data_IF_155346270475
#
_entry.id   IF_155346270475
#
_cell.length_a   1.000
_cell.length_b   1.000
_cell.length_c   1.000
_cell.angle_alpha   90.00
_cell.angle_beta   90.00
_cell.angle_gamma   90.00
#
_symmetry.space_group_name_H-M   'P 1'
#
loop_
_entity.id
_entity.type
_entity.pdbx_description
1 polymer ?
#
# COMPACT_ATOMS: atom_id res chain seq x y z
N UNK A 1 -25.16 2.28 6.14
CA UNK A 1 -23.35 1.59 6.16
C UNK A 1 -22.83 2.79 6.51
N UNK A 2 -22.06 2.99 7.81
CA UNK A 2 -21.21 3.47 8.01
C UNK A 2 -20.20 3.14 7.01
N UNK A 3 -19.68 4.35 6.33
CA UNK A 3 -18.13 4.17 5.51
C UNK A 3 -17.03 3.39 6.26
N UNK A 4 -15.86 2.85 6.12
CA UNK A 4 -14.86 2.53 7.13
C UNK A 4 -14.08 3.62 6.39
N UNK A 5 -14.19 4.71 7.87
CA UNK A 5 -13.11 5.46 7.65
C UNK A 5 -11.49 5.09 8.52
N UNK A 6 -10.80 5.22 7.22
CA UNK A 6 -9.31 5.43 7.43
C UNK A 6 -8.97 6.28 8.10
N UNK A 7 -8.48 6.42 9.03
CA UNK A 7 -7.71 7.44 10.26
C UNK A 7 -6.31 7.54 10.17
N UNK A 8 -5.58 8.58 9.59
CA UNK A 8 -4.42 9.02 9.56
C UNK A 8 -3.99 10.10 10.35
N UNK A 9 -3.25 9.35 11.51
CA UNK A 9 -2.42 10.80 12.49
C UNK A 9 -1.24 11.20 12.02
N UNK A 10 -0.95 12.32 12.30
CA UNK A 10 0.64 12.97 12.27
C UNK A 10 0.83 12.82 13.59
N UNK A 11 2.62 12.71 13.86
CA UNK A 11 2.89 12.67 14.98
C UNK A 11 3.77 13.20 14.98
N UNK A 12 4.68 13.94 15.84
CA UNK A 12 5.82 14.53 15.97
C UNK A 12 6.78 13.53 16.45
N UNK A 13 8.06 12.90 15.93
CA UNK A 13 9.09 11.63 16.12
C UNK A 13 9.76 12.04 17.63
N UNK A 14 9.63 13.17 18.44
CA UNK A 14 10.06 12.86 19.99
C UNK A 14 9.04 12.90 20.74
N UNK A 15 7.61 13.13 20.59
CA UNK A 15 7.07 14.09 21.68
C UNK A 15 5.39 12.70 21.66
N UNK A 16 5.82 11.36 20.54
CA UNK A 16 3.87 11.39 20.58
C UNK A 16 2.89 12.06 20.38
N UNK A 17 3.38 13.32 20.07
CA UNK A 17 2.23 14.21 20.15
C UNK A 17 1.17 14.56 18.47
N UNK A 18 0.08 14.16 19.06
CA UNK A 18 -0.95 14.43 17.35
C UNK A 18 -0.83 15.45 16.90
N UNK A 19 0.00 16.04 16.10
CA UNK A 19 -0.10 17.39 15.21
C UNK A 19 -1.34 17.37 14.39
N UNK A 20 -2.14 16.82 13.70
CA UNK A 20 -3.02 16.20 12.85
C UNK A 20 -3.72 15.05 12.44
N UNK A 21 -4.96 14.96 12.12
CA UNK A 21 -6.11 13.75 12.17
C UNK A 21 -6.45 14.05 10.63
N UNK A 22 -6.77 13.39 9.84
CA UNK A 22 -7.35 13.40 8.73
C UNK A 22 -7.83 12.14 8.16
N UNK A 23 -9.06 12.48 7.67
CA UNK A 23 -9.71 10.63 7.20
C UNK A 23 -8.40 10.66 5.71
N UNK A 24 -8.34 8.88 5.39
CA UNK A 24 -7.94 8.76 4.44
C UNK A 24 -9.41 8.35 3.36
N UNK A 25 -8.98 8.46 2.09
CA UNK A 25 -10.30 7.93 0.85
C UNK A 25 -10.15 6.70 0.50
N UNK A 26 -11.25 5.95 1.39
CA UNK A 26 -11.46 4.81 1.25
C UNK A 26 -11.44 4.25 -0.32
N UNK A 27 -11.17 3.37 -1.28
CA UNK A 27 -11.53 2.83 -2.17
C UNK A 27 -13.31 2.57 -2.31
N UNK A 28 -13.68 3.77 -2.95
CA UNK A 28 -15.08 4.40 -2.69
C UNK A 28 -15.89 2.89 -3.38
N UNK A 29 -16.69 2.72 -2.70
CA UNK A 29 -18.23 2.20 -3.19
C UNK A 29 -19.32 3.14 -4.29
N UNK A 30 -18.58 3.61 -4.68
CA UNK A 30 -19.08 4.83 -5.67
C UNK A 30 -19.19 4.04 -6.92
N UNK A 31 -20.26 4.23 -8.18
CA UNK A 31 -20.94 3.91 -9.08
C UNK A 31 -19.82 4.50 -10.46
N UNK A 32 -19.50 5.79 -9.31
CA UNK A 32 -18.22 6.90 -10.60
C UNK A 32 -16.93 7.01 -10.44
N UNK A 33 -15.92 6.98 -10.93
CA UNK A 33 -14.58 7.46 -11.30
C UNK A 33 -14.75 8.94 -10.57
N UNK A 34 -13.65 9.09 -9.55
CA UNK A 34 -13.90 10.70 -8.79
C UNK A 34 -12.70 10.98 -8.58
N UNK A 35 -11.96 12.20 -9.28
CA UNK A 35 -10.86 12.80 -9.01
C UNK A 35 -11.00 13.86 -7.86
N UNK A 36 -9.72 13.58 -6.53
CA UNK A 36 -9.65 14.41 -5.54
C UNK A 36 -8.35 15.07 -4.90
N UNK A 37 -8.19 16.21 -4.87
CA UNK A 37 -7.03 16.72 -4.47
C UNK A 37 -7.45 17.24 -3.15
N UNK A 38 -5.93 16.51 -2.32
CA UNK A 38 -6.04 16.64 -1.08
C UNK A 38 -4.14 17.83 -1.07
N UNK A 39 -4.45 18.52 0.02
CA UNK A 39 -3.48 19.49 0.45
C UNK A 39 -2.94 19.52 1.89
N UNK A 40 -2.05 19.13 2.71
CA UNK A 40 -1.90 19.54 4.08
C UNK A 40 -0.28 20.72 3.98
N UNK A 41 -0.68 21.78 4.13
CA UNK A 41 0.66 22.63 4.53
C UNK A 41 0.44 23.80 5.91
N UNK A 42 1.57 22.91 6.53
CA UNK A 42 1.38 23.53 8.14
C UNK A 42 2.90 23.63 8.39
N UNK A 43 3.22 24.17 9.17
CA UNK A 43 4.56 23.66 9.93
C UNK A 43 5.30 22.68 9.99
N UNK A 44 5.04 21.74 10.06
CA UNK A 44 5.24 20.33 10.42
C UNK A 44 5.44 19.37 9.08
N UNK A 45 4.85 19.47 8.26
CA UNK A 45 4.42 18.94 6.91
C UNK A 45 3.72 19.68 5.89
N UNK A 46 4.39 19.09 4.68
CA UNK A 46 3.69 19.63 3.37
C UNK A 46 3.48 18.74 2.25
N UNK A 47 1.94 17.91 2.22
CA UNK A 47 2.03 17.16 1.39
C UNK A 47 0.56 17.76 0.71
N UNK A 48 1.16 17.19 -0.53
CA UNK A 48 -0.31 16.82 -1.66
C UNK A 48 -0.40 15.10 -1.64
N UNK A 49 -2.00 15.05 -2.43
CA UNK A 49 -2.29 13.85 -2.43
C UNK A 49 -3.19 13.77 -3.64
N UNK A 50 -3.44 13.09 -4.85
CA UNK A 50 -3.87 13.65 -6.37
C UNK A 50 -4.54 12.26 -5.92
N UNK A 51 -5.46 11.63 -6.26
CA UNK A 51 -6.54 10.45 -6.29
C UNK A 51 -7.41 10.23 -7.40
N UNK A 52 -7.71 9.18 -7.74
CA UNK A 52 -8.26 8.80 -9.19
C UNK A 52 -8.70 7.40 -8.32
N UNK A 53 -9.96 7.25 -7.99
CA UNK A 53 -11.18 6.38 -7.36
C UNK A 53 -12.09 6.17 -8.12
N UNK A 54 -12.03 4.50 -7.90
CA UNK A 54 -13.88 4.10 -8.63
C UNK A 54 -14.02 3.13 -8.13
N UNK A 55 -14.88 2.28 -8.42
CA UNK A 55 -15.40 1.18 -7.66
C UNK A 55 -14.88 -0.21 -7.80
N UNK A 56 -13.52 -0.34 -8.36
CA UNK A 56 -12.83 -1.34 -8.44
C UNK A 56 -11.18 -1.30 -7.93
N UNK A 57 -10.83 -0.17 -8.16
CA UNK A 57 -9.58 0.11 -7.67
C UNK A 57 -9.31 1.56 -7.57
N UNK A 58 -8.26 2.17 -6.31
CA UNK A 58 -7.85 3.88 -5.99
C UNK A 58 -6.71 4.01 -6.55
N UNK A 59 -6.22 4.84 -7.47
CA UNK A 59 -4.72 4.83 -7.22
C UNK A 59 -4.21 6.68 -6.49
N UNK A 60 -3.51 6.65 -5.60
CA UNK A 60 -2.90 7.61 -4.72
C UNK A 60 -1.27 8.48 -5.40
N UNK A 61 -1.50 9.47 -5.85
CA UNK A 61 0.21 10.06 -6.02
C UNK A 61 -0.01 11.05 -4.70
N UNK A 62 1.16 10.55 -4.21
CA UNK A 62 1.29 11.67 -3.54
C UNK A 62 3.01 11.97 -2.92
N UNK A 63 2.86 13.32 -2.36
CA UNK A 63 3.73 13.96 -2.41
C UNK A 63 4.32 14.15 -0.56
N UNK A 64 5.29 14.15 -0.07
CA UNK A 64 5.25 14.26 1.46
C UNK A 64 6.69 14.99 1.63
N UNK A 65 6.73 16.21 2.14
CA UNK A 65 8.14 16.79 2.88
C UNK A 65 7.89 17.31 3.99
N UNK A 66 9.11 17.27 4.87
CA UNK A 66 8.92 17.66 6.40
C UNK A 66 10.52 18.66 6.54
N UNK A 67 10.64 19.96 7.36
CA UNK A 67 11.38 19.88 7.57
C UNK A 67 11.85 19.36 8.89
N UNK A 68 11.40 18.69 9.60
CA UNK A 68 11.59 17.79 10.93
C UNK A 68 10.89 16.28 10.29
N UNK A 69 12.10 15.38 11.38
CA UNK A 69 11.27 13.78 11.22
C UNK A 69 10.10 13.93 11.60
N UNK A 70 9.27 12.86 11.31
CA UNK A 70 7.88 12.81 11.42
C UNK A 70 7.50 11.29 11.19
N UNK A 71 6.54 11.11 11.75
CA UNK A 71 5.95 9.74 11.66
C UNK A 71 4.51 9.59 11.35
N UNK A 72 3.85 9.02 10.17
CA UNK A 72 2.08 8.97 10.32
C UNK A 72 1.56 7.52 10.28
N UNK A 73 0.72 7.58 11.09
CA UNK A 73 0.44 6.32 11.86
C UNK A 73 -1.15 6.71 10.92
N UNK A 74 -1.34 5.37 10.47
CA UNK A 74 -2.60 5.05 9.76
C UNK A 74 -2.92 3.66 10.11
N UNK A 75 -4.49 3.84 10.71
CA UNK A 75 -5.16 2.38 11.46
C UNK A 75 -6.56 2.12 10.43
N UNK A 76 -6.95 1.19 9.94
CA UNK A 76 -8.34 0.99 9.58
C UNK A 76 -8.50 -0.57 9.44
N UNK A 77 -9.07 -0.97 10.54
CA UNK A 77 -9.58 -2.50 10.98
C UNK A 77 -10.23 -3.17 10.27
N UNK A 78 -10.78 -2.91 9.24
CA UNK A 78 -11.92 -3.27 8.27
C UNK A 78 -11.44 -3.29 6.61
N UNK A 79 -10.32 -3.06 6.76
CA UNK A 79 -9.56 -2.32 5.47
C UNK A 79 -8.35 -3.56 4.58
N UNK A 80 -9.63 -4.02 3.45
CA UNK A 80 -9.08 -4.98 2.23
C UNK A 80 -9.20 -4.82 1.19
N UNK A 81 -7.29 -4.45 1.00
CA UNK A 81 -6.94 -4.38 -0.37
C UNK A 81 -5.44 -4.92 -0.65
N UNK A 82 -5.71 -5.27 -2.06
CA UNK A 82 -4.20 -5.18 -2.05
C UNK A 82 -3.38 -3.84 -2.97
N UNK A 83 -2.38 -3.48 -2.30
CA UNK A 83 -1.53 -2.05 -2.43
C UNK A 83 -0.68 -2.32 -3.47
N UNK A 84 -0.20 -2.13 -5.02
CA UNK A 84 0.95 -1.72 -5.20
C UNK A 84 1.28 -0.79 -5.00
N UNK A 85 2.89 -0.21 -4.39
CA UNK A 85 3.31 0.87 -3.65
C UNK A 85 4.62 0.84 -4.58
N UNK A 86 4.81 1.99 -5.24
CA UNK A 86 5.95 2.64 -6.05
C UNK A 86 6.40 3.62 -5.68
N UNK A 87 7.88 4.02 -5.20
CA UNK A 87 8.78 5.42 -4.91
C UNK A 87 9.10 5.93 -6.24
N UNK A 88 9.19 6.88 -6.31
CA UNK A 88 9.99 7.83 -7.15
C UNK A 88 10.61 8.44 -6.46
N UNK A 89 10.81 8.79 -5.56
CA UNK A 89 11.79 9.82 -5.09
C UNK A 89 11.81 9.88 -3.11
N UNK A 90 12.89 9.89 -2.73
CA UNK A 90 13.11 9.86 -1.05
C UNK A 90 13.04 8.73 -0.76
N UNK A 91 13.00 8.39 0.86
CA UNK A 91 13.24 7.27 1.18
C UNK A 91 12.48 7.66 2.05
N UNK A 92 11.52 6.37 2.76
CA UNK A 92 10.93 6.20 4.23
C UNK A 92 11.05 4.76 4.83
N UNK A 93 10.45 4.82 5.84
CA UNK A 93 10.75 3.54 6.66
C UNK A 93 9.24 3.01 7.34
N UNK A 94 8.80 2.04 6.71
CA UNK A 94 7.48 1.79 7.52
C UNK A 94 7.53 0.43 8.27
N UNK A 95 6.34 0.36 9.33
CA UNK A 95 5.71 -0.61 9.99
C UNK A 95 4.47 -1.26 9.85
N UNK A 96 4.68 -2.02 9.48
CA UNK A 96 2.94 -2.60 8.86
C UNK A 96 2.62 -3.84 9.84
N UNK A 97 1.19 -3.78 10.52
CA UNK A 97 0.53 -4.58 11.44
C UNK A 97 1.48 -5.34 12.64
N UNK A 98 2.34 -4.84 13.00
CA UNK A 98 3.41 -5.72 13.87
C UNK A 98 4.08 -6.63 13.68
N UNK A 99 3.54 -6.92 12.03
CA UNK A 99 4.27 -8.21 11.28
C UNK A 99 5.36 -7.99 10.49
N UNK A 100 5.14 -7.10 9.58
CA UNK A 100 6.86 -5.77 8.99
C UNK A 100 7.49 -4.73 9.93
N UNK A 101 8.36 -5.22 10.96
CA UNK A 101 8.77 -4.34 11.79
C UNK A 101 9.56 -3.15 11.18
N UNK A 102 10.17 -3.10 10.37
CA UNK A 102 10.77 -2.18 9.39
C UNK A 102 11.06 -3.08 8.08
N UNK A 103 10.82 -2.16 7.25
CA UNK A 103 10.93 -2.05 5.73
C UNK A 103 11.53 -0.69 5.21
N UNK A 104 12.04 -0.53 4.67
CA UNK A 104 12.74 0.61 3.72
C UNK A 104 12.25 0.95 2.59
N UNK A 105 11.69 1.92 2.18
CA UNK A 105 11.09 2.35 0.72
C UNK A 105 12.06 3.33 -0.06
N UNK A 106 13.07 2.79 -0.79
CA UNK A 106 13.98 3.96 -1.06
C UNK A 106 13.40 4.12 -2.81
N UNK A 107 13.84 5.30 -3.24
CA UNK A 107 13.48 5.64 -4.69
C UNK A 107 13.84 4.36 -5.88
N UNK A 108 12.58 4.49 -6.65
CA UNK A 108 12.74 3.15 -7.38
C UNK A 108 12.04 2.01 -6.79
N UNK A 109 11.76 1.51 -5.58
CA UNK A 109 11.74 0.27 -4.86
C UNK A 109 9.99 0.22 -5.51
N UNK A 110 9.34 -0.86 -5.59
CA UNK A 110 7.86 -0.90 -5.37
C UNK A 110 7.78 -2.70 -4.65
N UNK A 111 6.88 -2.74 -4.54
CA UNK A 111 6.06 -4.14 -3.61
C UNK A 111 4.38 -4.64 -4.92
N UNK A 112 4.35 -5.59 -4.04
CA UNK A 112 2.51 -5.71 -4.20
C UNK A 112 2.24 -6.32 -2.41
N UNK A 113 1.60 -5.69 -1.95
CA UNK A 113 1.32 -5.96 -0.90
C UNK A 113 -0.32 -5.78 -0.28
N UNK A 114 -0.33 -6.94 0.54
CA UNK A 114 -1.63 -7.51 1.30
C UNK A 114 -1.47 -7.55 2.51
N UNK A 115 -2.46 -6.66 3.51
CA UNK A 115 -2.29 -6.52 4.83
C UNK A 115 -4.00 -6.87 5.12
N UNK A 116 -3.99 -7.81 6.17
CA UNK A 116 -5.97 -7.64 7.09
C UNK A 116 -5.39 -6.32 7.77
N UNK A 117 -6.80 -5.53 7.37
CA UNK A 117 -6.50 -4.20 8.07
C UNK A 117 -5.38 -3.79 7.81
N UNK A 118 -5.08 -2.01 8.30
CA UNK A 118 -4.43 -1.22 7.91
C UNK A 118 -3.41 -0.98 9.84
N UNK A 119 -2.69 -1.52 9.84
CA UNK A 119 -1.43 -0.32 11.16
C UNK A 119 -0.85 -0.37 11.01
N UNK A 120 -0.27 0.83 10.68
CA UNK A 120 0.76 1.38 9.72
C UNK A 120 1.52 2.58 10.80
N UNK A 121 2.83 2.43 10.77
CA UNK A 121 3.39 3.77 10.78
C UNK A 121 4.89 3.99 9.51
N UNK A 122 4.71 5.21 9.34
CA UNK A 122 5.74 5.33 8.27
C UNK A 122 6.56 6.35 8.71
N UNK A 123 7.97 6.47 8.96
CA UNK A 123 8.80 7.42 9.25
C UNK A 123 9.67 7.94 8.44
N UNK A 124 9.45 9.70 7.74
CA UNK A 124 9.83 9.79 7.39
C UNK A 124 11.01 11.01 7.55
N UNK A 125 12.53 11.02 7.35
CA UNK A 125 13.26 11.12 7.80
C UNK A 125 13.21 13.13 7.09
N UNK A 126 13.80 13.98 8.23
CA UNK A 126 14.06 15.30 8.03
C UNK A 126 14.84 15.98 6.26
N UNK A 127 13.75 16.58 5.86
CA UNK A 127 14.78 17.22 4.82
C UNK A 127 14.46 16.46 3.49
N UNK A 128 14.22 14.97 3.62
CA UNK A 128 14.24 14.45 2.59
C UNK A 128 12.40 14.37 1.73
N UNK A 129 12.15 15.08 0.51
CA UNK A 129 11.21 15.28 -0.11
C UNK A 129 10.93 13.36 -0.75
N UNK A 130 9.94 12.91 -0.39
CA UNK A 130 8.93 11.69 -0.65
C UNK A 130 7.63 11.23 -1.68
N UNK A 131 7.84 10.56 -2.40
CA UNK A 131 7.11 10.87 -3.92
C UNK A 131 6.70 9.69 -4.06
N UNK A 132 5.67 9.16 -4.26
CA UNK A 132 5.42 7.55 -3.69
C UNK A 132 3.82 7.68 -4.61
N UNK A 133 3.46 6.55 -5.28
CA UNK A 133 2.01 6.17 -5.82
C UNK A 133 1.87 5.06 -5.46
N UNK A 134 0.62 4.76 -5.02
CA UNK A 134 -0.65 3.56 -4.24
C UNK A 134 -1.49 3.44 -5.52
N UNK A 135 -1.49 1.55 -5.90
CA UNK A 135 -2.41 1.21 -6.31
C UNK A 135 -3.26 0.45 -5.67
N UNK A 136 -4.79 1.09 -5.23
CA UNK A 136 -5.16 -0.12 -4.44
C UNK A 136 -5.75 -0.75 -4.92
N UNK A 137 -6.07 -2.13 -5.01
CA UNK A 137 -6.94 -2.84 -5.56
C UNK A 137 -7.68 -3.09 -4.87
N UNK A 138 -9.39 -3.91 -5.07
CA UNK A 138 -10.53 -4.20 -4.31
C UNK A 138 -10.20 -5.74 -4.68
N UNK A 139 -10.75 -6.69 -3.73
CA UNK A 139 -10.82 -8.41 -4.40
C UNK A 139 -11.67 -8.37 -5.12
N UNK A 140 -12.82 -7.95 -5.44
CA UNK A 140 -13.28 -8.35 -6.99
C UNK A 140 -13.01 -7.68 -8.14
N UNK A 141 -11.85 -6.91 -7.98
CA UNK A 141 -10.87 -6.45 -9.13
C UNK A 141 -9.36 -7.68 -9.39
N UNK A 142 -9.48 -8.04 -8.08
CA UNK A 142 -8.31 -8.79 -8.80
C UNK A 142 -8.98 -10.25 -8.64
N UNK A 143 -10.05 -10.51 -8.24
CA UNK A 143 -10.56 -12.11 -8.41
C UNK A 143 -11.04 -11.97 -10.44
N UNK A 144 -11.42 -10.66 -10.52
CA UNK A 144 -11.78 -10.92 -11.99
C UNK A 144 -10.59 -11.31 -12.54
N UNK A 145 -9.56 -10.74 -12.49
CA UNK A 145 -8.21 -10.48 -13.24
C UNK A 145 -7.97 -12.10 -12.97
N UNK A 146 -7.50 -12.98 -11.49
CA UNK A 146 -7.73 -14.73 -11.15
C UNK A 146 -8.23 -15.18 -12.00
N UNK A 147 -9.24 -14.74 -12.42
CA UNK A 147 -10.34 -15.88 -13.15
C UNK A 147 -9.62 -16.08 -14.71
N UNK A 148 -8.96 -14.73 -15.40
CA UNK A 148 -8.62 -14.76 -17.06
C UNK A 148 -7.11 -15.14 -16.71
N UNK A 149 -6.39 -14.95 -15.59
CA UNK A 149 -5.02 -14.94 -15.46
C UNK A 149 -4.72 -15.79 -14.38
N UNK A 150 -4.84 -17.02 -13.91
CA UNK A 150 -5.08 -17.86 -13.00
C UNK A 150 -2.94 -17.99 -12.44
N UNK A 151 -2.17 -17.84 -13.18
CA UNK A 151 -0.87 -17.69 -12.73
C UNK A 151 -0.48 -16.18 -12.02
N UNK A 152 -1.41 -15.16 -12.39
CA UNK A 152 -0.80 -14.04 -11.76
C UNK A 152 -0.30 -13.81 -10.33
N UNK A 153 -0.72 -14.65 -9.34
CA UNK A 153 0.04 -14.34 -8.03
C UNK A 153 1.07 -15.94 -8.02
N UNK A 154 1.83 -16.07 -9.18
CA UNK A 154 2.88 -17.27 -9.40
C UNK A 154 2.20 -18.34 -8.79
N UNK A 155 0.96 -18.95 -9.72
CA UNK A 155 0.26 -20.33 -9.35
C UNK A 155 -0.49 -19.97 -7.71
N UNK A 156 0.16 -19.65 -7.17
CA UNK A 156 -1.05 -19.51 -6.27
C UNK A 156 -2.29 -19.55 -6.16
N UNK A 157 -3.17 -20.26 -5.48
CA UNK A 157 -4.45 -20.03 -5.24
C UNK A 157 -5.33 -18.73 -5.08
N UNK A 158 -5.66 -18.07 -5.51
CA UNK A 158 -6.15 -16.98 -5.47
C UNK A 158 -7.23 -16.38 -4.15
N UNK A 159 -7.54 -17.54 -3.88
CA UNK A 159 -8.40 -17.54 -2.56
C UNK A 159 -7.65 -17.04 -1.40
N UNK A 160 -6.33 -18.40 -1.45
CA UNK A 160 -5.60 -18.54 -0.31
C UNK A 160 -4.88 -16.85 0.21
N UNK A 161 -4.57 -16.56 -1.44
CA UNK A 161 -4.11 -14.84 -0.69
C UNK A 161 -4.60 -13.87 -0.15
N UNK A 162 -6.10 -13.98 -0.66
CA UNK A 162 -7.19 -13.05 -0.26
C UNK A 162 -7.65 -13.48 1.35
N UNK A 163 -7.00 -14.89 1.50
CA UNK A 163 -7.81 -15.29 3.09
C UNK A 163 -6.77 -14.89 3.88
N UNK A 164 -5.33 -14.88 3.55
CA UNK A 164 -4.37 -14.90 4.38
C UNK A 164 -4.13 -13.27 4.54
N UNK A 165 -3.80 -13.55 5.95
CA UNK A 165 -3.29 -11.84 6.66
C UNK A 165 -2.48 -11.01 5.95
N UNK A 166 -1.21 -11.59 5.26
CA UNK A 166 -0.18 -11.01 4.89
C UNK A 166 0.44 -11.98 3.89
N UNK A 167 0.48 -11.08 2.65
CA UNK A 167 0.95 -11.25 1.53
C UNK A 167 1.64 -10.38 0.68
N UNK A 168 2.84 -10.93 -0.19
CA UNK A 168 3.87 -9.49 -0.49
C UNK A 168 4.15 -10.55 -1.58
N UNK A 169 3.85 -9.92 -2.99
CA UNK A 169 4.87 -10.28 -4.36
C UNK A 169 6.15 -10.64 -3.76
N UNK A 170 7.50 -10.23 -3.24
CA UNK A 170 8.59 -10.16 -2.53
C UNK A 170 8.90 -10.19 -1.37
N UNK A 171 9.91 -10.70 -1.20
CA UNK A 171 10.24 -11.10 0.21
C UNK A 171 10.65 -9.71 0.69
N UNK A 172 11.19 -8.94 -0.39
CA UNK A 172 11.70 -7.31 -0.32
C UNK A 172 11.27 -6.52 -1.28
N UNK A 173 11.23 -5.18 -1.13
CA UNK A 173 10.98 -3.99 -1.92
C UNK A 173 11.88 -4.38 -3.05
N UNK A 174 11.76 -4.43 -4.45
CA UNK A 174 12.74 -4.19 -5.71
C UNK A 174 12.39 -3.05 -6.87
N UNK A 175 13.38 -3.22 -6.89
CA UNK A 175 13.72 -1.83 -8.23
C UNK A 175 12.24 -2.53 -9.10
N UNK A 176 11.64 -1.44 -9.56
CA UNK A 176 11.00 -1.40 -11.00
C UNK A 176 11.24 -1.25 -11.88
N UNK A 177 11.15 -1.86 -12.99
CA UNK A 177 12.16 -1.42 -14.50
C UNK A 177 11.30 -0.17 -14.99
N UNK A 178 12.23 0.05 -16.48
CA UNK A 178 11.86 1.37 -17.20
C UNK A 178 10.29 1.32 -17.40
N UNK A 179 9.56 -0.34 -18.08
CA UNK A 179 8.60 -0.32 -18.41
C UNK A 179 7.30 0.53 -17.17
N UNK A 180 7.23 -0.35 -16.13
CA UNK A 180 6.55 -0.08 -14.98
C UNK A 180 6.22 1.51 -14.60
N UNK A 181 7.97 2.10 -14.85
CA UNK A 181 8.23 3.52 -14.53
C UNK A 181 7.47 4.50 -15.77
N UNK A 182 7.08 4.13 -16.60
CA UNK A 182 7.02 4.72 -17.89
C UNK A 182 4.78 4.65 -17.61
N UNK A 183 4.70 3.53 -17.19
CA UNK A 183 3.14 3.14 -17.26
C UNK A 183 2.34 3.78 -15.85
N UNK A 184 3.20 3.93 -15.19
CA UNK A 184 2.92 5.09 -13.81
C UNK A 184 3.27 6.25 -14.26
N UNK A 185 4.04 6.32 -14.70
CA UNK A 185 4.02 8.44 -15.32
C UNK A 185 2.93 8.37 -16.33
N UNK A 186 2.16 7.40 -16.98
CA UNK A 186 1.46 7.83 -17.91
C UNK A 186 0.25 8.05 -17.34
N UNK A 187 -0.27 7.01 -16.09
CA UNK A 187 -1.72 7.64 -15.58
C UNK A 187 -1.43 9.09 -14.80
N UNK A 188 -0.36 8.93 -14.57
CA UNK A 188 0.36 10.63 -13.69
C UNK A 188 -0.17 11.90 -14.72
N UNK A 189 0.33 12.08 -15.84
CA UNK A 189 -0.06 12.70 -17.25
C UNK A 189 -1.11 12.68 -17.69
N UNK A 190 -1.84 11.63 -17.58
CA UNK A 190 -3.37 11.75 -18.30
C UNK A 190 -4.04 12.88 -18.25
N UNK A 191 -4.75 13.65 -19.08
CA UNK A 191 -5.44 14.51 -19.01
C UNK A 191 -7.42 13.93 -19.03
N UNK A 192 -7.22 12.73 -19.06
CA UNK A 192 -8.52 12.13 -19.26
C UNK A 192 -9.10 12.02 -18.19
N UNK A 193 -10.76 12.26 -18.28
CA UNK A 193 -11.46 12.19 -17.30
C UNK A 193 -13.25 11.31 -17.24
N UNK A 194 -13.63 11.33 -16.21
CA UNK A 194 -14.77 10.60 -15.75
C UNK A 194 -14.26 8.30 -16.22
N UNK A 195 -15.36 8.02 -16.95
CA UNK A 195 -15.28 6.76 -17.61
C UNK A 195 -13.55 6.34 -18.47
N UNK A 196 -13.48 7.87 -19.45
CA UNK A 196 -11.73 7.34 -19.65
C UNK A 196 -10.79 7.22 -19.00
N UNK A 197 -11.02 7.95 -18.21
CA UNK A 197 -9.85 7.90 -17.44
C UNK A 197 -9.59 6.80 -16.30
N UNK A 198 -10.96 6.16 -15.83
CA UNK A 198 -11.17 4.90 -15.13
C UNK A 198 -10.65 3.62 -16.44
N UNK A 199 -10.82 3.41 -17.61
CA UNK A 199 -10.61 2.94 -18.99
C UNK A 199 -8.72 2.64 -18.48
N UNK A 200 -8.74 4.04 -19.36
CA UNK A 200 -7.29 4.10 -19.36
C UNK A 200 -6.37 3.73 -18.08
N UNK A 201 -6.90 4.39 -17.26
CA UNK A 201 -5.97 3.68 -15.81
C UNK A 201 -5.66 2.35 -15.77
N UNK A 202 -7.28 1.43 -15.67
CA UNK A 202 -7.13 0.28 -15.63
C UNK A 202 -5.87 -0.73 -16.91
N UNK A 203 -6.23 -0.30 -17.88
CA UNK A 203 -5.52 -0.62 -18.94
C UNK A 203 -3.65 -0.66 -18.41
N UNK A 204 -3.83 0.66 -17.61
CA UNK A 204 -2.07 0.60 -17.04
C UNK A 204 -2.10 -0.04 -16.15
N UNK A 205 -2.71 -0.46 -15.34
CA UNK A 205 -2.60 -1.12 -13.87
C UNK A 205 -2.65 -2.63 -14.47
N UNK A 206 -3.34 -2.81 -15.54
CA UNK A 206 -2.75 -4.71 -16.37
C UNK A 206 -1.51 -4.01 -16.29
N UNK A 207 -0.98 -3.54 -17.47
CA UNK A 207 0.37 -3.54 -17.57
C UNK A 207 1.54 -3.58 -17.08
N UNK A 208 1.40 -2.53 -15.66
CA UNK A 208 2.19 -2.31 -14.86
C UNK A 208 2.21 -4.08 -13.99
N UNK A 209 1.28 -4.49 -13.28
CA UNK A 209 1.03 -6.09 -12.67
C UNK A 209 1.56 -6.73 -13.76
N UNK A 210 1.67 -7.00 -14.87
CA UNK A 210 2.00 -8.05 -16.14
C UNK A 210 3.84 -7.59 -15.76
N UNK A 211 3.91 -6.26 -15.83
CA UNK A 211 5.70 -6.15 -16.59
C UNK A 211 6.27 -6.08 -14.69
N UNK A 212 5.59 -5.81 -13.74
CA UNK A 212 6.23 -6.27 -12.35
C UNK A 212 6.05 -7.73 -11.78
N UNK A 213 5.01 -8.15 -11.97
CA UNK A 213 4.85 -9.81 -11.73
C UNK A 213 5.57 -10.77 -12.52
N UNK A 214 5.85 -10.57 -13.45
CA UNK A 214 6.64 -11.41 -14.70
C UNK A 214 7.97 -12.03 -14.35
N UNK A 215 8.24 -10.83 -13.49
CA UNK A 215 9.81 -11.74 -12.80
C UNK A 215 10.34 -12.36 -11.73
N UNK A 216 8.57 -12.83 -11.47
CA UNK A 216 8.60 -13.35 -10.27
C UNK A 216 9.28 -15.11 -10.50
N UNK A 217 9.43 -15.60 -11.09
CA UNK A 217 9.47 -16.78 -11.63
C UNK A 217 11.18 -17.08 -11.25
N UNK A 218 12.04 -16.20 -10.88
CA UNK A 218 13.06 -16.39 -10.58
C UNK A 218 13.45 -16.49 -9.01
N UNK A 219 12.47 -16.37 -8.04
CA UNK A 219 12.83 -15.95 -6.92
C UNK A 219 11.87 -16.91 -5.88
N UNK A 220 12.59 -17.90 -5.14
CA UNK A 220 11.87 -18.92 -4.24
C UNK A 220 11.51 -18.12 -2.79
N UNK A 221 9.35 -18.22 -3.38
CA UNK A 221 8.54 -17.56 -2.69
C UNK A 221 8.55 -18.32 -0.95
N UNK A 222 9.30 -17.34 -0.26
CA UNK A 222 8.83 -17.69 1.05
C UNK A 222 7.29 -17.01 1.28
N UNK A 223 6.31 -18.09 1.46
CA UNK A 223 5.26 -17.45 2.14
C UNK A 223 5.39 -17.30 3.51
N UNK A 224 4.84 -16.14 3.75
CA UNK A 224 4.69 -15.85 5.30
C UNK A 224 2.93 -16.54 5.34
N UNK A 225 2.82 -17.68 5.40
CA UNK A 225 1.81 -18.46 5.40
C UNK A 225 0.87 -18.03 6.98
N UNK A 226 -0.47 -18.50 7.26
CA UNK A 226 -0.96 -18.15 8.38
C UNK A 226 0.12 -18.81 9.65
N UNK A 227 0.34 -19.83 9.73
CA UNK A 227 1.44 -20.48 10.17
C UNK A 227 2.17 -19.37 11.32
N UNK A 228 2.63 -18.07 10.50
CA UNK A 228 3.35 -17.43 11.44
C UNK A 228 2.19 -16.97 12.66
N UNK A 229 1.05 -16.60 11.78
CA UNK A 229 0.11 -16.34 13.24
C UNK A 229 -0.29 -17.64 14.60
N UNK A 230 -0.09 -18.29 13.89
CA UNK A 230 -0.56 -19.80 14.97
C UNK A 230 1.28 -20.03 15.96
N UNK A 231 2.58 -20.00 14.79
CA UNK A 231 3.50 -19.85 15.24
C UNK A 231 4.17 -18.96 16.37
N UNK A 232 3.43 -17.47 16.34
CA UNK A 232 3.72 -16.70 17.46
C UNK A 232 2.76 -16.56 18.64
N UNK A 233 1.56 -17.18 18.16
CA UNK A 233 0.49 -17.55 19.34
C UNK A 233 0.96 -18.36 20.19
N UNK A 234 1.97 -19.73 20.04
CA UNK A 234 2.55 -20.23 20.50
C UNK A 234 3.74 -20.06 21.45
N UNK A 235 4.39 -19.32 20.31
CA UNK A 235 5.74 -18.68 21.17
C UNK A 235 5.43 -17.79 22.42
N UNK A 236 4.19 -16.74 22.04
CA UNK A 236 3.91 -15.83 22.80
C UNK A 236 3.97 -16.77 24.28
N UNK A 237 2.61 -17.74 24.05
CA UNK A 237 2.07 -18.87 24.84
C UNK A 237 3.29 -19.62 25.89
N UNK A 238 4.50 -20.37 25.04
CA UNK A 238 5.32 -20.62 25.64
C UNK A 238 6.33 -19.73 26.35
N UNK A 239 6.64 -18.26 26.11
CA UNK A 239 6.85 -17.35 27.12
C UNK A 239 6.13 -16.82 28.37
N UNK A 240 5.10 -16.61 28.04
CA UNK A 240 4.37 -16.61 29.30
C UNK A 240 4.53 -17.67 30.13
N UNK A 241 4.43 -19.10 29.79
CA UNK A 241 4.69 -19.96 31.02
C UNK A 241 5.71 -20.10 31.20
N UNK A 242 7.16 -19.56 30.28
CA UNK A 242 8.40 -19.33 31.36
C UNK A 242 8.55 -18.50 32.29
N UNK A 243 8.19 -16.83 31.85
CA UNK A 243 7.65 -16.21 32.47
C UNK A 243 7.24 -16.44 33.85
N UNK A 244 6.20 -17.48 34.49
CA UNK A 244 5.43 -17.69 35.79
C UNK A 244 6.08 -18.67 36.10
N UNK A 245 7.30 -19.33 36.11
CA UNK A 245 8.23 -20.38 37.30
C UNK A 245 9.50 -19.19 37.52
#
# INVERSE_FOLDING_TARGET
LKGIMMVTRLMKHDLCEMVLEWPMPNIVKGKRTEKNNYRIDNTYLKATFEEISTPLFSIMDQHISSEEPIKIYTRADDYHAVWFCATFAGHATCCYNSVIRSEEWNKGDANLLKCDGVDSCVHFPKNTPFHMMEIMLSHDYLRELAIHYPDLLGGKDFETVLCNGLYRAYRKNRPFGPGVYKALHDIRLSQLNGNMASMYADAKIREILSLFLAGQEEENYLHCSCTIGITCDKIHHARAIIEQE
#
